data_IF_459440373293
#
_entry.id   IF_459440373293
#
_cell.length_a   1.000
_cell.length_b   1.000
_cell.length_c   1.000
_cell.angle_alpha   90.00
_cell.angle_beta   90.00
_cell.angle_gamma   90.00
#
_symmetry.space_group_name_H-M   'P 1'
#
loop_
_entity.id
_entity.type
_entity.pdbx_description
1 polymer ?
#
# COMPACT_ATOMS: atom_id res chain seq x y z
N UNK A 1 15.85 20.92 36.01
CA UNK A 1 14.25 20.59 36.30
C UNK A 1 12.94 21.01 35.37
N UNK A 2 13.08 22.84 35.27
CA UNK A 2 11.76 22.83 34.58
C UNK A 2 12.12 22.80 33.21
N UNK A 3 12.80 23.35 32.61
CA UNK A 3 13.35 22.58 31.16
C UNK A 3 13.24 21.69 30.53
N UNK A 4 13.69 20.68 31.49
CA UNK A 4 13.51 18.81 31.21
C UNK A 4 12.19 18.30 30.82
N UNK A 5 11.15 18.93 31.88
CA UNK A 5 9.41 18.75 31.66
C UNK A 5 8.83 19.34 30.34
N UNK A 6 9.32 20.75 29.96
CA UNK A 6 8.42 21.21 28.56
C UNK A 6 9.22 20.47 27.54
N UNK A 7 10.49 19.93 27.49
CA UNK A 7 11.11 19.10 26.25
C UNK A 7 10.47 17.74 26.64
N UNK A 8 10.08 17.30 27.24
CA UNK A 8 9.20 15.38 27.59
C UNK A 8 7.89 16.00 26.98
N UNK A 9 7.09 17.08 27.47
CA UNK A 9 5.68 17.56 27.11
C UNK A 9 5.67 18.03 25.68
N UNK A 10 6.60 18.53 24.76
CA UNK A 10 6.73 18.69 23.42
C UNK A 10 6.86 17.17 22.70
N UNK A 11 7.90 16.27 22.77
CA UNK A 11 8.25 15.14 22.04
C UNK A 11 6.91 14.39 22.14
N UNK A 12 5.72 14.06 23.59
CA UNK A 12 5.04 13.63 23.47
C UNK A 12 3.53 14.21 22.77
N UNK A 13 3.31 15.29 22.71
CA UNK A 13 2.81 16.03 21.51
C UNK A 13 3.03 15.46 19.96
N UNK A 14 4.38 16.02 19.88
CA UNK A 14 4.46 15.34 18.54
C UNK A 14 4.79 14.23 18.50
N UNK A 15 4.59 13.25 18.58
CA UNK A 15 4.35 11.52 18.53
C UNK A 15 3.39 11.45 18.62
N UNK A 16 2.05 11.50 19.57
CA UNK A 16 0.84 11.66 19.50
C UNK A 16 0.51 12.61 18.29
N UNK A 17 0.50 13.36 17.27
CA UNK A 17 0.09 14.29 16.50
C UNK A 17 0.56 13.17 15.22
N UNK A 18 1.94 12.98 15.09
CA UNK A 18 2.50 12.05 14.20
C UNK A 18 1.53 10.33 13.91
N UNK A 19 1.24 10.24 15.40
CA UNK A 19 0.69 8.54 15.18
C UNK A 19 -0.90 9.20 14.55
N UNK A 20 -1.56 10.03 14.98
CA UNK A 20 -2.76 10.44 14.38
C UNK A 20 -2.74 10.75 13.32
N UNK A 21 -2.01 11.43 12.63
CA UNK A 21 -1.74 11.70 11.37
C UNK A 21 -1.53 10.47 10.43
N UNK A 22 -0.54 9.51 11.07
CA UNK A 22 -0.53 8.29 10.12
C UNK A 22 -1.74 7.22 9.99
N UNK A 23 -2.54 7.32 11.59
CA UNK A 23 -3.66 6.54 11.00
C UNK A 23 -4.52 7.16 10.34
N UNK A 24 -4.98 8.61 10.26
CA UNK A 24 -5.82 9.28 9.45
C UNK A 24 -5.41 8.62 7.57
N UNK A 25 -3.85 8.57 7.41
CA UNK A 25 -3.46 8.37 6.21
C UNK A 25 -3.53 6.72 5.56
N UNK A 26 -3.70 5.85 6.86
CA UNK A 26 -3.80 4.43 6.57
C UNK A 26 -5.17 4.27 6.34
N UNK A 27 -6.11 5.09 7.61
CA UNK A 27 -7.56 4.70 6.50
C UNK A 27 -8.04 5.26 5.52
N UNK A 28 -7.49 6.38 4.97
CA UNK A 28 -7.61 6.94 3.53
C UNK A 28 -6.83 6.10 2.65
N UNK A 29 -5.97 5.56 2.83
CA UNK A 29 -5.14 4.53 2.04
C UNK A 29 -5.88 2.79 1.65
N UNK A 30 -6.76 2.89 2.79
CA UNK A 30 -7.65 1.38 2.84
C UNK A 30 -8.74 1.84 2.30
N UNK A 31 -9.19 2.75 2.35
CA UNK A 31 -10.55 3.19 1.81
C UNK A 31 -10.39 3.42 -0.12
N UNK A 32 -8.71 3.87 -0.13
CA UNK A 32 -8.81 4.11 -1.51
C UNK A 32 -8.65 3.04 -2.57
N UNK A 33 -7.75 1.92 -1.81
CA UNK A 33 -7.28 0.09 -1.88
C UNK A 33 -9.11 0.13 -2.11
N UNK A 34 -10.22 -0.08 -1.08
CA UNK A 34 -11.36 -0.48 -1.17
C UNK A 34 -12.56 -0.34 -2.42
N UNK A 35 -12.14 1.34 -2.82
CA UNK A 35 -12.91 1.46 -4.12
C UNK A 35 -12.28 1.08 -5.26
N UNK A 36 -10.62 0.68 -5.16
CA UNK A 36 -10.11 0.02 -6.62
C UNK A 36 -11.04 -1.28 -6.37
N UNK A 37 -10.80 -1.69 -5.78
CA UNK A 37 -11.24 -3.46 -5.23
C UNK A 37 -12.72 -3.41 -6.14
N UNK A 38 -13.66 -2.32 -5.69
CA UNK A 38 -14.92 -2.39 -5.63
C UNK A 38 -15.07 -2.02 -7.43
N UNK A 39 -14.39 -1.07 -8.21
CA UNK A 39 -14.21 -0.94 -9.36
C UNK A 39 -13.82 -2.30 -9.96
N UNK A 40 -12.86 -2.83 -9.58
CA UNK A 40 -12.28 -3.85 -10.61
C UNK A 40 -13.18 -5.32 -10.00
N UNK A 41 -13.98 -5.26 -9.01
CA UNK A 41 -14.90 -6.51 -8.92
C UNK A 41 -16.29 -6.16 -9.67
N UNK A 42 -16.51 -5.18 -9.92
CA UNK A 42 -17.59 -4.86 -10.91
C UNK A 42 -17.27 -4.73 -12.66
N UNK A 43 -16.43 -4.81 -12.87
CA UNK A 43 -15.92 -4.69 -14.11
C UNK A 43 -15.27 -6.30 -14.48
N UNK A 44 -14.84 -7.66 -13.79
CA UNK A 44 -14.81 -8.13 -13.73
C UNK A 44 -15.93 -9.33 -13.90
N UNK A 45 -16.98 -8.96 -13.04
CA UNK A 45 -17.97 -9.78 -12.91
C UNK A 45 -19.11 -9.41 -14.66
N UNK A 46 -18.90 -8.16 -14.85
CA UNK A 46 -19.52 -8.09 -16.35
C UNK A 46 -18.68 -8.76 -17.35
N UNK A 47 -17.59 -8.64 -17.22
CA UNK A 47 -16.40 -9.40 -18.33
C UNK A 47 -16.67 -10.74 -18.30
N UNK A 48 -16.61 -11.27 -17.23
CA UNK A 48 -17.53 -12.89 -17.22
C UNK A 48 -18.52 -13.09 -18.24
N UNK A 49 -19.29 -12.17 -18.63
CA UNK A 49 -20.49 -12.42 -19.65
C UNK A 49 -19.87 -11.87 -21.10
N UNK A 50 -18.78 -11.71 -21.49
CA UNK A 50 -18.14 -10.71 -22.45
C UNK A 50 -16.79 -10.99 -22.56
N UNK A 51 -16.37 -12.80 -23.11
CA UNK A 51 -15.36 -13.42 -22.96
C UNK A 51 -14.30 -12.13 -23.55
N UNK A 52 -13.56 -11.59 -23.03
CA UNK A 52 -12.78 -10.83 -24.41
C UNK A 52 -11.09 -10.39 -23.11
N UNK A 53 -9.94 -10.71 -23.44
CA UNK A 53 -8.67 -10.78 -23.20
C UNK A 53 -8.44 -8.91 -22.54
N UNK A 54 -8.68 -8.16 -23.76
CA UNK A 54 -8.41 -6.61 -23.43
C UNK A 54 -9.58 -6.14 -22.03
N UNK A 55 -10.16 -6.72 -21.39
CA UNK A 55 -11.00 -6.11 -20.21
C UNK A 55 -10.34 -6.55 -19.28
N UNK A 56 -9.72 -7.97 -19.27
CA UNK A 56 -8.45 -8.31 -17.86
C UNK A 56 -7.18 -7.70 -18.10
N UNK A 57 -6.81 -7.23 -18.92
CA UNK A 57 -5.97 -6.41 -18.95
C UNK A 57 -6.13 -4.70 -18.24
N UNK A 58 -6.94 -4.11 -18.73
CA UNK A 58 -7.73 -2.90 -17.96
C UNK A 58 -8.46 -3.03 -16.72
N UNK A 59 -8.64 -3.96 -16.50
CA UNK A 59 -8.88 -4.59 -14.58
C UNK A 59 -8.12 -4.29 -13.91
N UNK A 60 -6.74 -5.12 -13.91
CA UNK A 60 -5.70 -5.26 -13.69
C UNK A 60 -5.17 -3.18 -13.63
N UNK A 61 -5.13 -2.65 -14.69
CA UNK A 61 -4.60 -1.76 -15.05
C UNK A 61 -4.88 -0.60 -13.69
N UNK A 62 -6.84 -0.77 -13.56
CA UNK A 62 -7.10 -0.05 -12.55
C UNK A 62 -7.34 -0.35 -11.13
N UNK A 63 -6.75 -1.84 -10.96
CA UNK A 63 -6.57 -1.85 -9.67
C UNK A 63 -5.11 -1.68 -9.49
N UNK A 64 -4.33 -1.04 -10.34
CA UNK A 64 -2.82 -1.15 -9.82
C UNK A 64 -2.84 0.55 -9.46
N UNK A 65 -3.53 1.55 -10.29
CA UNK A 65 -3.58 2.50 -9.97
C UNK A 65 -3.99 2.91 -8.98
N UNK A 66 -5.24 2.38 -8.14
CA UNK A 66 -5.49 2.86 -7.07
C UNK A 66 -4.37 1.95 -5.76
N UNK A 67 -4.20 1.32 -6.23
CA UNK A 67 -3.11 0.12 -4.85
C UNK A 67 -1.86 1.39 -4.90
N UNK A 68 -0.91 1.84 -5.58
CA UNK A 68 -0.08 2.81 -6.46
C UNK A 68 -0.47 4.10 -5.29
N UNK A 69 -1.76 4.70 -5.63
CA UNK A 69 -2.27 6.43 -5.05
C UNK A 69 -2.00 5.99 -3.26
N UNK A 70 -2.42 4.78 -3.01
CA UNK A 70 -2.70 4.51 -1.46
C UNK A 70 -1.38 4.46 -1.10
N UNK A 71 -0.70 3.44 -1.61
CA UNK A 71 0.91 2.82 -1.19
C UNK A 71 1.82 4.45 -1.13
N UNK A 72 1.63 5.37 -2.21
CA UNK A 72 2.76 6.38 -2.15
C UNK A 72 2.06 7.48 -0.85
N UNK A 73 0.85 7.71 -0.61
CA UNK A 73 0.40 8.43 0.01
C UNK A 73 0.94 7.31 1.99
N UNK A 74 0.16 6.35 2.19
CA UNK A 74 0.92 5.31 3.35
C UNK A 74 2.46 5.43 3.36
N UNK A 75 3.52 5.07 2.17
CA UNK A 75 4.88 5.56 2.60
C UNK A 75 5.36 7.00 3.21
N UNK A 76 4.47 8.10 2.99
CA UNK A 76 4.28 8.91 3.57
C UNK A 76 4.50 9.28 4.92
N UNK A 77 3.49 8.37 5.35
CA UNK A 77 3.07 8.25 6.97
C UNK A 77 4.14 7.72 7.65
N UNK A 78 4.14 6.48 6.62
CA UNK A 78 5.43 5.74 7.59
C UNK A 78 6.85 6.53 7.74
N UNK A 79 7.26 7.19 6.69
CA UNK A 79 8.36 8.20 6.93
C UNK A 79 8.02 8.94 8.01
N UNK A 80 7.51 9.46 7.94
CA UNK A 80 6.66 10.12 9.19
C UNK A 80 7.03 9.71 10.44
N UNK A 81 6.38 8.84 10.51
CA UNK A 81 6.48 7.55 11.80
C UNK A 81 7.67 7.70 12.47
N UNK A 82 8.54 7.19 11.22
CA UNK A 82 10.14 6.64 11.90
C UNK A 82 11.18 7.60 11.84
N UNK A 83 10.67 8.75 11.76
CA UNK A 83 11.63 9.52 11.74
C UNK A 83 10.98 10.34 13.20
N UNK A 84 10.50 10.14 13.87
CA UNK A 84 9.94 10.53 15.23
C UNK A 84 10.04 9.46 16.35
N UNK A 85 10.06 8.11 15.91
CA UNK A 85 10.25 7.21 16.65
C UNK A 85 10.82 6.24 15.51
N UNK A 86 12.08 6.03 15.33
CA UNK A 86 12.07 4.82 14.74
C UNK A 86 12.49 3.44 15.45
N UNK A 87 10.88 2.75 15.15
CA UNK A 87 10.65 1.17 15.89
C UNK A 87 11.02 0.64 14.48
N UNK A 88 12.17 -0.62 15.00
CA UNK A 88 12.51 -1.47 14.61
C UNK A 88 11.85 -3.06 13.83
N UNK A 89 10.41 -2.81 14.72
CA UNK A 89 9.11 -3.26 14.34
C UNK A 89 8.39 -2.94 13.57
N UNK A 90 8.13 -2.19 13.30
CA UNK A 90 7.06 -1.29 12.03
C UNK A 90 8.07 -1.53 10.78
N UNK A 91 9.55 -1.22 10.68
CA UNK A 91 9.92 -1.48 9.28
C UNK A 91 10.59 -2.94 9.49
N UNK A 92 10.71 -3.60 9.92
CA UNK A 92 10.63 -5.28 9.58
C UNK A 92 9.40 -5.75 9.15
N UNK A 93 8.17 -5.31 9.71
CA UNK A 93 6.91 -5.64 8.91
C UNK A 93 6.64 -4.97 7.17
N UNK A 94 7.15 -3.36 7.28
CA UNK A 94 6.72 -3.24 5.89
C UNK A 94 7.65 -3.64 4.71
N UNK A 95 9.32 -4.36 5.59
CA UNK A 95 9.56 -4.99 4.80
C UNK A 95 9.67 -6.45 4.16
N UNK A 96 9.20 -6.51 5.11
CA UNK A 96 8.51 -8.45 5.00
C UNK A 96 7.33 -8.62 3.48
N UNK A 97 6.49 -7.40 3.89
CA UNK A 97 5.58 -7.27 3.34
C UNK A 97 5.46 -6.86 1.64
N UNK A 98 6.81 -6.38 1.45
CA UNK A 98 6.98 -5.48 0.03
C UNK A 98 8.29 -6.04 -0.70
N UNK A 99 8.74 -7.48 0.45
CA UNK A 99 9.31 -8.79 -0.19
C UNK A 99 8.48 -9.57 -0.80
N UNK A 100 7.48 -10.02 0.08
CA UNK A 100 6.28 -11.11 -0.71
C UNK A 100 5.88 -10.63 -1.62
N UNK A 101 5.42 -9.49 -1.64
CA UNK A 101 4.70 -8.45 -3.01
C UNK A 101 5.65 -9.09 -4.06
N UNK A 102 7.35 -8.92 -4.17
CA UNK A 102 8.05 -8.44 -5.00
C UNK A 102 7.93 -10.46 -5.26
N UNK A 103 8.37 -11.09 -4.67
CA UNK A 103 8.79 -12.39 -4.69
C UNK A 103 7.17 -13.09 -5.92
N UNK A 104 5.76 -12.94 -5.33
CA UNK A 104 4.37 -13.55 -5.49
C UNK A 104 5.17 -12.69 -7.22
N UNK A 105 5.04 -11.36 -7.20
CA UNK A 105 5.12 -10.98 -8.49
C UNK A 105 6.19 -11.39 -10.05
N UNK A 106 7.14 -11.64 -9.01
CA UNK A 106 8.32 -12.05 -10.08
C UNK A 106 8.00 -13.39 -10.71
N UNK A 107 7.41 -14.61 -9.36
CA UNK A 107 7.23 -15.69 -9.99
C UNK A 107 5.81 -15.21 -11.11
N UNK A 108 5.07 -15.07 -10.39
CA UNK A 108 3.68 -14.80 -11.71
C UNK A 108 3.70 -13.84 -13.17
N UNK A 109 4.91 -13.63 -13.06
CA UNK A 109 5.52 -12.63 -14.61
C UNK A 109 6.56 -13.65 -15.21
N UNK A 110 6.77 -14.71 -14.54
CA UNK A 110 7.90 -15.31 -15.00
C UNK A 110 7.06 -17.06 -15.32
N UNK A 111 6.38 -17.34 -14.88
CA UNK A 111 5.46 -18.06 -15.40
C UNK A 111 4.70 -17.81 -16.83
N UNK A 112 4.07 -16.30 -16.49
CA UNK A 112 3.33 -16.58 -17.76
C UNK A 112 4.59 -16.14 -18.76
N UNK A 113 5.77 -15.96 -19.06
CA UNK A 113 6.53 -15.70 -20.22
C UNK A 113 7.11 -17.41 -20.35
N UNK A 114 7.02 -18.19 -19.27
CA UNK A 114 7.13 -20.02 -20.18
C UNK A 114 6.12 -20.41 -20.83
N UNK A 115 4.85 -19.61 -20.48
CA UNK A 115 3.38 -20.15 -21.19
C UNK A 115 3.59 -19.41 -22.65
N UNK A 116 4.46 -19.11 -23.40
CA UNK A 116 4.21 -18.10 -24.50
C UNK A 116 5.25 -19.30 -26.06
N UNK A 117 4.52 -19.86 -26.61
CA UNK A 117 4.91 -20.42 -27.43
C UNK A 117 6.06 -19.65 -28.08
N UNK A 118 7.38 -20.69 -28.86
CA UNK A 118 8.17 -19.73 -29.42
C UNK A 118 7.57 -20.15 -31.28
N UNK A 119 7.94 -19.13 -31.63
CA UNK A 119 7.18 -18.82 -32.75
C UNK A 119 7.85 -20.08 -33.91
#
# INVERSE_FOLDING_TARGET
MLAGQSIVGAEELVMHAVHWLKLMVEVTGALVIGMGLLATLTTWIRSIRISSKDVFIETRLTLARYLALALELQLGADILSTAVSPSWDQIGKLAAIAVIRTALNYFLLRELHEDSPPC
#
